data_IF_316233987422
#
_entry.id   IF_316233987422
#
_cell.length_a   1.000
_cell.length_b   1.000
_cell.length_c   1.000
_cell.angle_alpha   90.00
_cell.angle_beta   90.00
_cell.angle_gamma   90.00
#
_symmetry.space_group_name_H-M   'P 1'
#
loop_
_entity.id
_entity.type
_entity.pdbx_description
1 polymer ?
#
# COMPACT_ATOMS: atom_id res chain seq x y z
N UNK A 1 -35.25 13.99 14.30
CA UNK A 1 -34.69 12.61 14.24
C UNK A 1 -35.25 12.12 13.03
N UNK A 2 -34.16 12.34 12.33
CA UNK A 2 -34.04 11.29 11.20
C UNK A 2 -32.45 11.37 10.38
N UNK A 3 -32.39 10.09 10.23
CA UNK A 3 -31.05 9.83 10.55
C UNK A 3 -29.82 10.22 9.27
N UNK A 4 -28.77 10.52 9.88
CA UNK A 4 -27.66 10.93 9.02
C UNK A 4 -27.23 9.78 8.49
N UNK A 5 -27.47 9.05 7.06
CA UNK A 5 -26.73 8.47 6.05
C UNK A 5 -25.52 9.15 5.48
N UNK A 6 -24.60 9.06 6.39
CA UNK A 6 -23.43 8.98 5.92
C UNK A 6 -23.49 7.66 5.00
N UNK A 7 -23.62 8.27 3.75
CA UNK A 7 -23.16 7.74 2.41
C UNK A 7 -21.24 7.48 2.84
N UNK A 8 -20.56 6.88 3.67
CA UNK A 8 -19.60 6.73 3.29
C UNK A 8 -19.40 6.24 1.63
N UNK A 9 -18.54 7.17 0.89
CA UNK A 9 -18.06 6.84 -0.31
C UNK A 9 -17.10 5.68 -0.57
N UNK A 10 -17.58 4.56 -0.31
CA UNK A 10 -16.74 3.63 -0.81
C UNK A 10 -16.18 3.47 -2.50
N UNK A 11 -15.28 4.44 -2.79
CA UNK A 11 -14.46 4.05 -3.89
C UNK A 11 -14.43 2.90 -4.23
N UNK A 12 -14.95 2.44 -5.56
CA UNK A 12 -15.21 1.30 -6.34
C UNK A 12 -13.93 0.72 -5.81
N UNK A 13 -13.80 -0.78 -5.72
CA UNK A 13 -12.65 -1.52 -5.33
C UNK A 13 -11.48 -1.16 -6.85
N UNK A 14 -11.79 -1.55 -8.15
CA UNK A 14 -11.29 -1.28 -8.84
C UNK A 14 -10.71 -0.32 -9.66
N UNK A 15 -11.80 1.05 -8.72
CA UNK A 15 -10.44 2.21 -8.77
C UNK A 15 -9.23 2.57 -8.13
N UNK A 16 -9.18 1.60 -6.59
CA UNK A 16 -8.53 1.85 -5.70
C UNK A 16 -6.95 1.28 -5.59
N UNK A 17 -6.36 1.95 -5.73
CA UNK A 17 -5.36 1.50 -6.01
C UNK A 17 -4.03 1.63 -4.27
N UNK A 18 -3.70 0.47 -4.22
CA UNK A 18 -2.81 0.60 -2.99
C UNK A 18 -1.58 0.47 -2.88
N UNK A 19 -0.40 0.74 -2.70
CA UNK A 19 0.95 0.53 -2.43
C UNK A 19 1.67 -0.12 -1.18
N UNK A 20 2.25 -0.95 -1.61
CA UNK A 20 2.76 -2.09 -0.65
C UNK A 20 4.41 -1.69 -0.83
N UNK A 21 5.05 -1.06 0.44
CA UNK A 21 6.36 -0.49 0.67
C UNK A 21 6.83 -1.17 1.60
N UNK A 22 8.08 -2.30 0.89
CA UNK A 22 8.51 -3.19 2.16
C UNK A 22 9.74 -2.48 2.58
N UNK A 23 10.29 -2.55 4.21
CA UNK A 23 11.42 -2.22 3.98
C UNK A 23 13.03 -2.40 3.54
N UNK A 24 12.62 -4.05 3.17
CA UNK A 24 13.70 -4.76 2.02
C UNK A 24 12.81 -5.59 1.12
N UNK A 25 13.37 -5.35 -0.18
CA UNK A 25 13.02 -6.41 -1.25
C UNK A 25 13.92 -7.26 -1.26
N UNK A 26 13.18 -8.66 -1.13
CA UNK A 26 13.61 -10.36 -1.40
C UNK A 26 13.86 -10.58 -0.10
N UNK A 27 13.34 -10.39 0.92
CA UNK A 27 13.50 -11.16 2.02
C UNK A 27 11.84 -11.97 2.46
N UNK A 28 11.95 -12.98 2.82
CA UNK A 28 10.79 -13.27 2.60
C UNK A 28 9.29 -13.10 3.38
N UNK A 29 9.56 -12.67 4.80
CA UNK A 29 8.89 -12.14 5.28
C UNK A 29 8.13 -11.00 4.74
N UNK A 30 8.98 -10.38 4.17
CA UNK A 30 8.07 -8.85 2.79
C UNK A 30 7.54 -9.61 1.59
N UNK A 31 8.08 -10.59 1.09
CA UNK A 31 7.25 -11.17 -0.08
C UNK A 31 5.87 -12.02 0.26
N UNK A 32 5.98 -12.94 1.35
CA UNK A 32 4.83 -13.36 1.91
C UNK A 32 3.65 -12.21 2.41
N UNK A 33 4.11 -11.43 2.55
CA UNK A 33 3.67 -10.08 3.56
C UNK A 33 2.49 -9.50 2.00
N UNK A 34 4.02 -9.11 0.95
CA UNK A 34 2.99 -8.70 -0.33
C UNK A 34 2.26 -9.82 -1.40
N UNK A 35 2.48 -10.74 -1.29
CA UNK A 35 1.61 -11.92 -1.85
C UNK A 35 0.15 -12.08 -0.87
N UNK A 36 0.47 -12.16 0.31
CA UNK A 36 -1.17 -11.92 1.17
C UNK A 36 -1.76 -10.46 0.89
N UNK A 37 -1.06 -9.39 0.51
CA UNK A 37 -1.84 -8.22 0.14
C UNK A 37 -1.89 -8.13 -1.51
N UNK A 38 -1.82 -8.74 -1.73
CA UNK A 38 -2.39 -8.50 -3.43
C UNK A 38 -3.04 -9.84 -3.50
N UNK A 39 -3.18 -10.92 -2.75
CA UNK A 39 -4.66 -12.20 -2.83
C UNK A 39 -5.36 -11.17 -2.45
N UNK A 40 -5.26 -11.08 -1.06
CA UNK A 40 -6.64 -9.98 -0.80
C UNK A 40 -6.75 -8.74 -1.76
N UNK A 41 -6.38 -8.30 -2.30
CA UNK A 41 -6.51 -6.78 -3.25
C UNK A 41 -7.50 -7.64 -4.53
N UNK A 42 -6.81 -8.52 -4.86
CA UNK A 42 -7.36 -9.61 -6.04
C UNK A 42 -9.05 -9.98 -5.34
N UNK A 43 -9.14 -10.54 -4.19
CA UNK A 43 -10.27 -10.96 -3.54
C UNK A 43 -11.28 -9.71 -3.15
N UNK A 44 -10.53 -8.49 -3.36
CA UNK A 44 -11.39 -7.15 -2.73
C UNK A 44 -11.68 -6.68 -4.15
N UNK A 45 -11.33 -7.21 -4.85
CA UNK A 45 -11.14 -6.30 -6.87
C UNK A 45 -10.07 -5.03 -6.71
N UNK A 46 -9.28 -5.09 -5.74
CA UNK A 46 -8.65 -3.48 -5.41
C UNK A 46 -7.20 -3.86 -6.01
N UNK A 47 -6.59 -2.86 -6.67
CA UNK A 47 -5.00 -2.93 -6.69
C UNK A 47 -4.22 -3.20 -6.26
N UNK A 48 -3.43 -3.74 -5.89
CA UNK A 48 -2.38 -3.76 -4.97
C UNK A 48 -0.99 -3.87 -5.81
N UNK A 49 0.08 -2.81 -5.93
CA UNK A 49 1.80 -2.86 -6.11
C UNK A 49 2.60 -2.91 -4.75
N UNK A 50 3.22 -3.87 -4.81
CA UNK A 50 4.25 -4.26 -4.09
C UNK A 50 5.47 -3.92 -4.60
N UNK A 51 6.08 -2.76 -3.94
CA UNK A 51 7.14 -1.87 -4.47
C UNK A 51 8.25 -1.54 -3.25
N UNK A 52 9.22 -1.35 -3.96
CA UNK A 52 9.96 -0.66 -2.45
C UNK A 52 12.03 -1.31 -3.45
N UNK A 53 12.54 -0.36 -1.75
CA UNK A 53 14.01 -0.21 -1.94
C UNK A 53 14.67 -1.68 -1.62
N UNK A 54 15.59 -1.96 -2.52
CA UNK A 54 16.14 -3.45 -2.58
C UNK A 54 17.34 -3.53 -1.13
N UNK A 55 17.61 -1.60 -0.90
CA UNK A 55 18.17 -2.04 0.61
C UNK A 55 17.79 -1.00 1.28
N UNK A 56 17.77 -1.45 2.49
CA UNK A 56 16.91 -0.62 4.33
C UNK A 56 17.79 0.87 4.02
N UNK A 57 17.18 1.85 3.87
CA UNK A 57 17.18 3.04 3.50
C UNK A 57 16.52 3.98 3.72
N UNK A 58 16.19 4.63 4.92
CA UNK A 58 15.31 5.87 5.04
C UNK A 58 14.73 6.83 3.70
N UNK A 59 15.78 7.30 3.17
CA UNK A 59 16.17 8.07 1.89
C UNK A 59 15.91 7.41 1.20
N UNK A 60 15.70 6.08 0.31
CA UNK A 60 15.31 5.55 -0.35
C UNK A 60 13.45 5.31 -0.11
N UNK A 61 12.58 4.71 0.76
CA UNK A 61 11.89 4.73 1.15
C UNK A 61 11.03 6.25 0.55
N UNK A 62 11.41 7.24 1.13
CA UNK A 62 11.01 8.56 1.08
C UNK A 62 11.27 8.81 -0.48
N UNK A 63 11.77 8.39 -1.59
CA UNK A 63 11.54 8.16 -2.61
C UNK A 63 9.98 7.73 -3.37
N UNK A 64 10.19 6.43 -3.10
CA UNK A 64 9.41 5.14 -3.41
C UNK A 64 7.44 6.21 -3.11
N UNK A 65 7.66 6.21 -1.31
CA UNK A 65 6.36 7.39 -1.18
C UNK A 65 5.98 8.33 -1.88
N UNK A 66 7.00 9.74 -2.37
CA UNK A 66 6.56 10.46 -2.93
C UNK A 66 6.09 9.47 -4.65
N UNK A 67 6.54 8.95 -5.29
CA UNK A 67 6.00 8.17 -6.36
C UNK A 67 4.98 7.57 -6.27
N UNK A 68 4.89 7.23 -5.21
CA UNK A 68 2.93 6.91 -5.55
C UNK A 68 2.35 7.60 -4.65
N UNK A 69 2.71 8.76 -4.32
CA UNK A 69 1.64 9.99 -3.99
C UNK A 69 1.79 10.61 -5.47
N UNK A 70 2.66 10.81 -6.07
CA UNK A 70 2.63 11.11 -7.74
C UNK A 70 1.72 10.46 -8.28
N UNK A 71 1.89 9.08 -8.45
CA UNK A 71 1.08 7.99 -9.07
C UNK A 71 -0.54 8.42 -8.25
N UNK A 72 -0.95 8.82 -7.50
CA UNK A 72 -2.12 9.10 -6.90
C UNK A 72 -2.86 7.95 -6.67
N UNK A 73 -1.60 6.84 -5.56
CA UNK A 73 -2.14 5.75 -4.96
C UNK A 73 -3.12 6.21 -3.95
N UNK A 74 -4.45 5.28 -3.39
CA UNK A 74 -4.87 5.59 -2.50
C UNK A 74 -5.11 5.98 -1.29
N UNK A 75 -4.47 4.16 -1.32
CA UNK A 75 -3.50 4.02 0.19
C UNK A 75 -2.24 3.78 0.25
N UNK A 76 -2.01 4.22 1.07
CA UNK A 76 0.33 3.58 1.05
C UNK A 76 0.07 2.98 2.37
N UNK A 77 0.53 1.13 1.95
CA UNK A 77 0.62 0.51 3.42
C UNK A 77 2.48 0.48 3.13
N UNK A 78 2.89 1.19 4.47
CA UNK A 78 4.66 0.82 4.65
C UNK A 78 4.97 0.28 5.67
N UNK A 79 5.93 -0.51 5.44
CA UNK A 79 6.79 -1.38 6.22
C UNK A 79 7.83 -0.21 6.52
N UNK A 80 7.43 0.71 8.20
CA UNK A 80 8.77 1.44 8.39
C UNK A 80 10.18 1.17 8.67
N UNK A 81 11.46 1.58 8.11
CA UNK A 81 12.52 1.00 8.05
C UNK A 81 13.07 2.04 9.60
N UNK A 82 12.63 2.58 9.94
CA UNK A 82 12.90 4.12 11.12
C UNK A 82 12.77 2.51 12.36
N UNK A 83 13.61 2.68 13.33
CA UNK A 83 13.54 1.91 14.48
C UNK A 83 13.18 2.77 15.80
N UNK A 84 12.64 3.89 15.69
CA UNK A 84 11.94 4.71 16.45
C UNK A 84 10.75 4.53 16.75
#
# INVERSE_FOLDING_TARGET
MACSSQTADKKKADDVKFAFIPKLTGVGFFTSGGEGAKEMGDKLGVQVKYDGPSEASVSGQVKYINNFINQNYDALMVSSTSVD
#
